data_IF_709968139000
#
_entry.id   IF_709968139000
#
_cell.length_a   1.000
_cell.length_b   1.000
_cell.length_c   1.000
_cell.angle_alpha   90.00
_cell.angle_beta   90.00
_cell.angle_gamma   90.00
#
_symmetry.space_group_name_H-M   'P 1'
#
loop_
_entity.id
_entity.type
_entity.pdbx_description
1 polymer ?
#
# COMPACT_ATOMS: atom_id res chain seq x y z
N UNK A 1 -10.71 -3.42 -9.64
CA UNK A 1 -8.96 -2.74 -9.83
C UNK A 1 -8.77 -1.54 -9.49
N UNK A 2 -8.36 -1.01 -9.04
CA UNK A 2 -7.68 0.45 -8.69
C UNK A 2 -6.89 0.96 -9.09
N UNK A 3 -5.49 0.01 -9.15
CA UNK A 3 -4.50 0.65 -9.83
C UNK A 3 -4.53 0.59 -11.45
N UNK A 4 -4.37 1.44 -12.26
CA UNK A 4 -4.96 1.24 -14.05
C UNK A 4 -3.19 0.73 -14.97
N UNK A 5 -3.30 0.22 -15.61
CA UNK A 5 -2.42 -0.30 -16.43
C UNK A 5 -1.82 1.73 -17.24
N UNK A 6 -0.78 1.43 -17.06
CA UNK A 6 -0.11 3.00 -17.54
C UNK A 6 0.30 2.70 -19.06
N UNK A 7 -0.58 1.86 -19.68
CA UNK A 7 0.15 1.75 -21.22
C UNK A 7 1.64 1.76 -21.10
N UNK A 8 2.40 1.97 -20.35
CA UNK A 8 3.87 1.80 -20.08
C UNK A 8 4.06 0.05 -21.23
N UNK A 9 5.09 0.33 -21.69
CA UNK A 9 5.41 -1.40 -22.22
C UNK A 9 6.00 -2.42 -21.83
N UNK A 10 6.00 -2.10 -20.19
CA UNK A 10 6.27 -3.77 -19.17
C UNK A 10 5.17 -3.89 -18.36
N UNK A 11 4.97 -5.57 -18.58
CA UNK A 11 3.56 -6.30 -18.61
C UNK A 11 4.16 -6.34 -16.66
N UNK A 12 3.02 -5.70 -15.80
CA UNK A 12 2.98 -5.07 -13.99
C UNK A 12 1.90 -6.17 -14.01
N UNK A 13 2.45 -7.37 -12.92
CA UNK A 13 1.98 -8.24 -11.93
C UNK A 13 1.33 -7.50 -10.78
N UNK A 14 -0.22 -7.41 -10.55
CA UNK A 14 -0.37 -7.31 -9.27
C UNK A 14 -0.32 -8.53 -7.71
N UNK A 15 0.95 -8.23 -7.42
CA UNK A 15 1.27 -8.69 -6.52
C UNK A 15 0.24 -8.84 -5.07
N UNK A 16 -0.15 -7.64 -4.67
CA UNK A 16 -1.12 -7.64 -3.31
C UNK A 16 -2.86 -6.84 -3.83
N UNK A 17 -3.50 -7.23 -3.09
CA UNK A 17 -4.78 -7.29 -3.27
C UNK A 17 -5.59 -7.14 -1.58
N UNK A 18 -5.98 -6.01 -1.01
CA UNK A 18 -5.79 -5.75 0.11
C UNK A 18 -7.45 -6.56 0.14
N UNK A 19 -7.96 -6.92 -0.65
CA UNK A 19 -9.55 -7.95 -0.38
C UNK A 19 -9.19 -9.13 -0.59
N UNK A 20 -8.23 -9.81 -1.02
CA UNK A 20 -7.82 -11.13 -0.50
C UNK A 20 -7.04 -10.77 0.52
N UNK A 21 -5.98 -9.86 1.14
CA UNK A 21 -6.22 -10.38 2.72
C UNK A 21 -6.30 -10.11 4.07
N UNK A 22 -7.81 -9.50 3.85
CA UNK A 22 -8.67 -9.54 4.51
C UNK A 22 -9.56 -10.67 4.45
N UNK A 23 -9.65 -11.68 3.19
CA UNK A 23 -10.71 -13.43 3.81
C UNK A 23 -9.66 -14.24 4.15
N UNK A 24 -7.83 -13.69 4.60
CA UNK A 24 -7.07 -14.49 5.03
C UNK A 24 -7.58 -14.76 6.59
N UNK A 25 -7.65 -13.96 6.88
CA UNK A 25 -7.64 -13.49 9.02
C UNK A 25 -9.02 -12.85 9.19
N UNK A 26 -10.06 -13.30 9.33
CA UNK A 26 -11.35 -12.65 9.45
C UNK A 26 -11.12 -12.57 11.04
N UNK A 27 -10.79 -12.88 11.54
CA UNK A 27 -10.40 -12.56 13.19
C UNK A 27 -9.87 -11.37 13.63
N UNK A 28 -9.24 -11.42 12.83
CA UNK A 28 -8.36 -9.84 12.80
C UNK A 28 -9.40 -8.74 11.94
N UNK A 29 -10.12 -9.07 10.93
CA UNK A 29 -11.15 -8.04 10.64
C UNK A 29 -12.08 -7.68 11.85
N UNK A 30 -12.85 -8.55 12.14
CA UNK A 30 -13.35 -8.53 13.43
C UNK A 30 -12.98 -8.17 14.58
N UNK A 31 -11.78 -8.06 15.20
CA UNK A 31 -10.98 -7.49 16.29
C UNK A 31 -11.36 -6.20 15.55
N UNK A 32 -10.58 -5.44 14.73
CA UNK A 32 -10.71 -3.96 13.85
C UNK A 32 -12.09 -3.59 13.88
N UNK A 33 -12.98 -3.84 13.63
CA UNK A 33 -14.41 -3.24 13.84
C UNK A 33 -14.94 -3.07 15.08
N UNK A 34 -14.80 -4.72 15.96
CA UNK A 34 -14.72 -4.55 17.64
C UNK A 34 -13.91 -3.03 17.93
N UNK A 35 -12.69 -2.82 17.73
CA UNK A 35 -12.10 -1.45 18.34
C UNK A 35 -13.40 0.06 17.74
N UNK A 36 -13.04 -0.44 16.58
CA UNK A 36 -13.96 1.17 15.65
C UNK A 36 -15.51 1.12 16.52
N UNK A 37 -16.12 0.09 17.26
CA UNK A 37 -17.44 0.10 17.42
C UNK A 37 -17.30 0.48 19.34
N UNK A 38 -15.71 0.17 19.65
CA UNK A 38 -15.73 0.26 20.78
C UNK A 38 -16.03 1.48 21.67
N UNK A 39 -16.61 2.60 22.38
CA UNK A 39 -16.88 3.46 22.70
C UNK A 39 -15.98 3.81 24.24
N UNK A 40 -15.96 2.84 25.16
CA UNK A 40 -15.03 2.75 26.43
C UNK A 40 -13.44 2.85 25.72
N UNK A 41 -13.22 2.75 24.33
CA UNK A 41 -11.82 2.93 23.82
C UNK A 41 -12.03 3.77 22.49
N UNK A 42 -12.15 5.08 23.19
CA UNK A 42 -12.26 6.64 22.10
C UNK A 42 -10.62 6.72 21.18
N UNK A 43 -9.73 6.32 21.89
CA UNK A 43 -8.81 6.72 21.41
C UNK A 43 -8.06 5.76 20.48
N UNK A 44 -8.67 4.60 20.21
CA UNK A 44 -8.19 3.12 19.72
C UNK A 44 -9.44 2.78 18.41
N UNK A 45 -8.69 2.48 17.42
CA UNK A 45 -8.98 2.46 15.78
C UNK A 45 -9.20 3.07 15.57
N UNK A 46 -10.02 2.83 14.72
CA UNK A 46 -10.86 3.01 13.19
C UNK A 46 -11.80 4.06 13.73
N UNK A 47 -12.07 5.08 13.04
CA UNK A 47 -13.65 6.46 12.82
C UNK A 47 -14.88 5.61 12.81
N UNK A 48 -14.83 4.78 11.46
CA UNK A 48 -16.01 4.39 10.92
C UNK A 48 -16.75 5.09 10.56
N UNK A 49 -16.22 6.39 9.79
CA UNK A 49 -17.12 7.70 9.36
C UNK A 49 -17.70 6.92 7.71
N UNK A 50 -16.89 5.85 7.58
CA UNK A 50 -17.06 4.94 6.12
C UNK A 50 -17.81 4.01 5.95
N UNK A 51 -18.13 3.36 6.67
CA UNK A 51 -18.24 2.07 7.48
C UNK A 51 -17.20 1.38 7.78
N UNK A 52 -17.39 0.18 8.57
CA UNK A 52 -16.51 -0.81 9.23
C UNK A 52 -15.40 -1.18 8.43
N UNK A 53 -14.28 -1.33 8.91
CA UNK A 53 -12.99 -1.99 7.93
C UNK A 53 -13.25 -3.19 7.43
N UNK A 54 -13.06 -3.16 5.96
CA UNK A 54 -13.04 -4.43 5.16
C UNK A 54 -14.49 -4.72 5.19
N UNK A 55 -15.73 -4.33 5.34
CA UNK A 55 -17.13 -4.43 5.05
C UNK A 55 -17.26 -3.48 3.50
N UNK A 56 -18.35 -4.30 2.73
CA UNK A 56 -18.99 -3.47 1.93
C UNK A 56 -19.08 -2.19 1.63
N UNK A 57 -19.64 -1.91 3.05
CA UNK A 57 -19.97 0.26 2.31
C UNK A 57 -18.44 0.68 3.03
N UNK A 58 -17.47 0.42 3.40
CA UNK A 58 -16.20 0.33 3.55
C UNK A 58 -15.72 0.54 1.81
N UNK A 59 -15.71 -0.30 1.63
CA UNK A 59 -15.46 -0.65 -0.22
C UNK A 59 -16.04 0.04 -1.39
N UNK A 60 -17.51 -0.01 -0.68
CA UNK A 60 -18.26 1.22 -1.67
C UNK A 60 -17.58 2.66 -1.44
N UNK A 61 -17.43 3.09 -0.63
CA UNK A 61 -16.93 4.51 -0.38
C UNK A 61 -15.66 4.30 -0.59
N UNK A 62 -14.78 3.65 -0.63
CA UNK A 62 -13.56 3.61 -1.49
C UNK A 62 -13.82 3.83 -3.07
N UNK A 63 -14.97 3.09 -3.51
CA UNK A 63 -15.16 3.05 -4.92
C UNK A 63 -15.69 4.93 -5.64
N UNK A 64 -16.32 4.94 -4.39
CA UNK A 64 -17.13 6.51 -4.93
C UNK A 64 -16.45 7.79 -4.50
N UNK A 65 -15.00 7.29 -4.23
CA UNK A 65 -13.96 8.39 -3.76
C UNK A 65 -14.57 9.38 -2.43
N UNK A 66 -15.01 8.59 -1.51
CA UNK A 66 -15.33 9.02 -0.03
C UNK A 66 -14.61 9.09 0.91
N UNK A 67 -13.79 8.10 0.72
CA UNK A 67 -12.53 7.79 1.46
C UNK A 67 -11.27 7.80 0.35
N UNK A 68 -10.66 9.13 0.80
CA UNK A 68 -9.03 9.22 0.01
C UNK A 68 -8.41 8.55 -0.35
N UNK A 69 -7.91 8.21 -1.46
CA UNK A 69 -6.74 7.69 -2.36
C UNK A 69 -5.36 8.35 -2.12
N UNK A 70 -4.46 7.43 -2.00
CA UNK A 70 -2.85 8.01 -2.11
C UNK A 70 -1.77 6.65 -2.80
N UNK A 71 -1.61 7.62 -4.84
CA UNK A 71 -0.95 7.05 -5.40
C UNK A 71 0.49 7.14 -5.19
N UNK A 72 1.21 6.11 -5.44
CA UNK A 72 2.85 6.35 -5.71
C UNK A 72 3.14 5.48 -6.79
N UNK A 73 3.92 5.79 -7.78
CA UNK A 73 4.53 4.84 -8.87
C UNK A 73 5.70 5.75 -9.05
N UNK A 74 6.61 4.79 -8.98
CA UNK A 74 8.07 5.19 -9.26
C UNK A 74 8.97 3.09 -9.54
N UNK A 75 10.61 3.79 -9.04
CA UNK A 75 11.36 2.92 -9.44
C UNK A 75 12.03 2.62 -8.06
N UNK A 76 11.95 1.26 -7.69
CA UNK A 76 12.88 0.98 -6.97
C UNK A 76 14.47 0.94 -7.20
N UNK A 77 14.75 1.85 -6.29
CA UNK A 77 16.37 2.47 -6.48
C UNK A 77 16.67 1.55 -4.98
N UNK A 78 16.06 0.63 -4.15
CA UNK A 78 16.68 -0.36 -3.09
C UNK A 78 15.62 -1.05 -2.41
N UNK A 79 15.70 -2.56 -1.77
CA UNK A 79 14.83 -2.98 -1.52
C UNK A 79 15.97 -3.44 -0.24
N UNK A 80 15.28 -3.57 1.24
CA UNK A 80 16.51 -3.85 2.29
C UNK A 80 15.25 -4.12 3.54
N UNK A 81 15.68 -5.17 4.63
CA UNK A 81 14.98 -5.84 6.04
C UNK A 81 15.26 -4.44 6.70
N UNK A 82 13.75 -3.70 7.45
CA UNK A 82 13.46 -2.98 7.98
C UNK A 82 12.55 -3.48 9.51
N UNK A 83 12.82 -2.65 10.38
CA UNK A 83 12.38 -3.00 12.00
C UNK A 83 13.18 -3.50 12.89
N UNK A 84 12.69 -4.10 14.31
CA UNK A 84 13.30 -4.63 15.25
C UNK A 84 13.33 -6.31 15.21
N UNK A 85 12.75 -6.66 14.60
CA UNK A 85 12.51 -8.50 13.88
C UNK A 85 13.66 -8.71 13.46
N UNK A 86 14.61 -9.77 13.54
CA UNK A 86 15.90 -10.27 12.73
C UNK A 86 14.99 -11.10 11.50
N UNK A 87 14.55 -10.53 10.98
CA UNK A 87 14.48 -11.02 9.82
C UNK A 87 15.01 -10.80 8.47
N UNK A 88 15.54 -11.79 7.84
CA UNK A 88 16.94 -11.22 7.04
C UNK A 88 16.14 -10.84 5.41
N UNK A 89 14.22 -11.29 5.36
CA UNK A 89 14.33 -11.15 4.04
C UNK A 89 13.85 -9.33 4.13
N UNK A 90 13.78 -9.14 2.96
CA UNK A 90 13.97 -7.62 2.76
C UNK A 90 12.26 -7.58 2.74
N UNK A 91 11.27 -6.10 3.44
CA UNK A 91 10.10 -5.84 3.80
C UNK A 91 9.88 -5.10 3.50
N UNK A 92 11.38 -3.68 3.02
CA UNK A 92 10.96 -2.34 2.71
C UNK A 92 11.70 -1.64 1.42
N UNK A 93 10.96 -1.43 0.11
CA UNK A 93 11.70 -0.60 -0.53
C UNK A 93 12.01 0.72 -0.34
N UNK A 94 13.01 1.52 -0.92
CA UNK A 94 13.07 3.02 -1.09
C UNK A 94 12.68 3.01 -2.99
N UNK A 95 11.90 4.05 -3.10
CA UNK A 95 11.26 4.04 -4.32
C UNK A 95 11.34 5.94 -5.05
N UNK A 96 12.04 5.68 -5.85
CA UNK A 96 12.18 7.24 -6.90
C UNK A 96 10.88 7.10 -7.45
N UNK A 97 10.06 8.44 -6.83
CA UNK A 97 9.07 9.14 -7.46
C UNK A 97 9.11 9.94 -8.72
N UNK A 98 8.13 10.28 -9.51
CA UNK A 98 8.21 11.12 -10.36
C UNK A 98 8.75 12.67 -10.25
N UNK A 99 8.71 13.07 -8.86
CA UNK A 99 8.85 14.42 -8.68
C UNK A 99 10.56 14.47 -8.02
N UNK A 100 11.24 13.22 -8.69
CA UNK A 100 12.51 12.93 -7.87
C UNK A 100 12.83 12.55 -6.59
N UNK A 101 11.44 12.70 -5.83
CA UNK A 101 11.85 12.29 -4.01
C UNK A 101 11.71 10.91 -3.92
N UNK A 102 12.12 10.43 -2.80
CA UNK A 102 12.56 9.42 -2.75
C UNK A 102 12.00 8.85 -1.38
N UNK A 103 11.16 7.64 -1.36
CA UNK A 103 9.82 7.21 -0.24
C UNK A 103 10.12 6.12 0.40
N UNK A 104 9.52 5.50 1.35
CA UNK A 104 10.21 4.15 1.79
C UNK A 104 8.60 3.72 1.70
N UNK A 105 8.30 2.59 1.29
CA UNK A 105 7.26 1.45 0.75
C UNK A 105 7.44 0.54 1.86
N UNK A 106 6.29 -0.42 2.01
CA UNK A 106 6.71 -1.66 2.70
C UNK A 106 6.45 -2.52 1.89
N UNK A 107 6.89 -4.22 1.76
CA UNK A 107 6.43 -5.19 0.75
C UNK A 107 5.07 -5.60 1.09
N UNK A 108 4.44 -5.57 0.04
CA UNK A 108 3.60 -6.24 0.47
C UNK A 108 2.66 -7.22 -0.87
N UNK A 109 2.76 -8.87 -0.59
CA UNK A 109 1.98 -9.75 -1.44
C UNK A 109 1.04 -10.51 -0.92
N UNK A 110 0.30 -11.14 -1.73
CA UNK A 110 -0.84 -12.33 -1.12
C UNK A 110 0.00 -13.46 -1.20
N UNK A 111 1.22 -13.71 -1.99
CA UNK A 111 2.03 -15.06 -2.81
C UNK A 111 3.65 -14.43 -2.14
N UNK A 112 4.20 -15.63 -1.06
CA UNK A 112 5.53 -15.18 -0.65
C UNK A 112 6.33 -15.09 -1.65
N UNK A 113 6.60 -16.13 -2.68
CA UNK A 113 7.27 -15.66 -3.65
C UNK A 113 7.21 -14.71 -4.63
N UNK A 114 6.19 -13.66 -4.57
CA UNK A 114 6.08 -12.10 -5.14
C UNK A 114 7.59 -11.25 -4.81
N UNK A 115 7.70 -11.76 -3.26
CA UNK A 115 8.88 -10.91 -2.86
C UNK A 115 10.17 -10.97 -4.02
N UNK A 116 10.35 -11.64 -4.40
CA UNK A 116 11.34 -11.93 -5.21
C UNK A 116 11.30 -10.79 -6.63
N UNK A 117 10.25 -10.05 -6.68
CA UNK A 117 9.65 -9.08 -7.49
C UNK A 117 10.24 -7.69 -7.08
N UNK A 118 10.39 -7.08 -5.80
CA UNK A 118 10.79 -6.06 -5.38
C UNK A 118 12.12 -5.99 -5.54
N UNK A 119 12.49 -5.78 -6.99
CA UNK A 119 14.19 -5.29 -6.73
C UNK A 119 14.86 -4.28 -7.52
N UNK A 120 15.66 -3.73 -7.58
CA UNK A 120 16.05 -2.66 -7.88
C UNK A 120 15.92 -2.02 -9.71
N UNK A 121 15.37 -1.08 -9.72
CA UNK A 121 15.26 -0.99 -11.33
C UNK A 121 13.89 -1.14 -11.64
N UNK A 122 13.04 -2.16 -10.74
CA UNK A 122 11.89 -2.50 -11.14
C UNK A 122 10.61 -1.47 -10.89
N UNK A 123 9.51 -1.16 -11.89
CA UNK A 123 8.65 -0.24 -11.27
C UNK A 123 7.54 -0.86 -10.62
N UNK A 124 7.32 0.04 -9.47
CA UNK A 124 6.23 0.11 -8.68
C UNK A 124 5.31 0.52 -8.34
N UNK A 125 3.74 0.27 -8.09
CA UNK A 125 2.63 1.42 -8.12
C UNK A 125 1.97 0.31 -7.06
N UNK A 126 1.65 1.55 -6.04
CA UNK A 126 0.36 1.35 -4.64
C UNK A 126 -0.43 2.01 -4.85
N UNK A 127 -1.39 1.50 -4.06
CA UNK A 127 -2.29 2.94 -3.86
C UNK A 127 -3.05 2.11 -2.21
N UNK A 128 -2.88 3.35 -1.31
CA UNK A 128 -3.17 3.19 0.01
C UNK A 128 -5.25 4.13 -0.22
N UNK A 129 -5.48 3.56 1.00
CA UNK A 129 -6.86 4.29 1.26
C UNK A 129 -6.18 5.31 2.60
N UNK A 130 -6.63 5.95 3.09
CA UNK A 130 -6.72 7.37 3.68
C UNK A 130 -7.75 6.95 5.22
N UNK A 131 -8.17 6.39 5.93
CA UNK A 131 -8.93 5.79 6.71
C UNK A 131 -9.07 6.73 7.88
N UNK A 132 -9.50 7.44 8.50
CA UNK A 132 -9.34 8.05 9.87
C UNK A 132 -9.38 7.38 10.85
N UNK A 133 -8.36 7.52 11.93
CA UNK A 133 -8.01 7.50 13.01
C UNK A 133 -9.50 7.60 14.14
N UNK A 134 -9.23 7.17 15.22
CA UNK A 134 -10.47 7.29 16.51
C UNK A 134 -8.97 8.39 17.36
N UNK A 135 -8.34 8.22 17.45
CA UNK A 135 -7.60 9.20 17.73
C UNK A 135 -6.94 10.19 16.86
N UNK A 136 -7.27 11.28 17.01
CA UNK A 136 -7.08 12.80 16.60
C UNK A 136 -6.43 13.80 17.65
N UNK A 137 -5.21 15.14 16.80
CA UNK A 137 -4.97 15.02 15.41
C UNK A 137 -3.75 13.79 15.77
N UNK A 138 -3.11 13.78 14.33
CA UNK A 138 -2.41 13.31 14.22
C UNK A 138 -1.01 14.03 14.79
N UNK A 139 0.32 13.35 15.15
CA UNK A 139 1.42 14.28 15.59
C UNK A 139 2.04 15.35 15.14
N UNK A 140 1.62 15.51 13.41
CA UNK A 140 2.17 16.79 13.15
C UNK A 140 0.92 17.38 12.93
N UNK A 141 -0.03 17.18 14.08
CA UNK A 141 -1.37 17.93 13.69
C UNK A 141 -2.87 18.34 12.46
N UNK A 142 -2.41 17.18 11.60
CA UNK A 142 -3.07 16.89 10.75
C UNK A 142 -4.23 16.16 10.76
N UNK A 143 -5.23 15.60 10.49
CA UNK A 143 -5.69 14.52 10.17
C UNK A 143 -5.26 12.95 10.62
N UNK A 144 -5.42 12.47 11.58
CA UNK A 144 -4.56 11.23 11.25
C UNK A 144 -5.17 10.11 11.15
N UNK A 145 -4.48 9.25 9.46
CA UNK A 145 -5.38 8.69 9.02
C UNK A 145 -4.06 6.96 9.32
N UNK A 146 -5.12 6.10 9.12
CA UNK A 146 -4.57 4.76 8.98
C UNK A 146 -4.46 4.82 7.55
N UNK A 147 -3.27 4.41 6.96
CA UNK A 147 -2.47 4.54 5.34
C UNK A 147 -2.71 2.85 5.50
N UNK A 148 -4.16 2.03 4.50
CA UNK A 148 -4.38 0.84 3.98
C UNK A 148 -3.90 0.94 2.66
N UNK A 149 -2.69 -0.16 2.38
CA UNK A 149 -2.46 -0.80 1.53
C UNK A 149 -3.63 -1.48 0.74
N UNK A 150 -4.26 -0.83 -0.67
CA UNK A 150 -5.54 -1.35 -1.38
C UNK A 150 -4.63 -2.48 -2.22
N UNK A 151 -3.91 -1.83 -3.11
CA UNK A 151 -3.93 -2.64 -4.10
C UNK A 151 -1.49 -2.64 -4.22
N UNK A 152 -0.91 -3.47 -4.68
CA UNK A 152 0.53 -3.30 -4.85
C UNK A 152 0.47 -4.54 -6.59
N UNK A 153 1.61 -3.42 -7.47
CA UNK A 153 1.83 -4.00 -8.56
C UNK A 153 3.27 -3.29 -9.11
N UNK A 154 4.04 -4.83 -9.36
CA UNK A 154 5.33 -4.79 -9.74
C UNK A 154 5.45 -4.78 -11.01
N UNK A 155 6.23 -4.54 -11.84
CA UNK A 155 6.83 -5.03 -13.02
C UNK A 155 7.60 -6.09 -13.48
N UNK A 156 7.30 -7.19 -14.04
CA UNK A 156 8.31 -8.07 -14.49
C UNK A 156 9.61 -8.03 -14.84
N UNK A 157 10.02 -7.01 -15.47
CA UNK A 157 11.14 -6.34 -16.37
C UNK A 157 11.96 -5.31 -15.66
N UNK A 158 13.36 -5.33 -15.40
CA UNK A 158 13.82 -4.63 -15.68
C UNK A 158 14.51 -3.06 -16.45
N UNK A 159 14.27 -2.07 -15.58
CA UNK A 159 14.96 -0.62 -16.03
C UNK A 159 16.23 -0.81 -16.64
N UNK A 160 16.21 -0.97 -17.88
CA UNK A 160 17.73 -0.72 -18.47
C UNK A 160 17.52 1.02 -18.87
N UNK A 161 17.60 1.56 -17.85
CA UNK A 161 18.22 3.38 -18.14
C UNK A 161 19.60 3.18 -18.81
N UNK A 162 20.45 2.43 -19.33
CA UNK A 162 21.92 2.14 -20.07
C UNK A 162 21.75 2.40 -21.31
N UNK A 163 20.62 1.69 -22.13
CA UNK A 163 20.12 1.31 -23.46
C UNK A 163 19.78 2.40 -24.60
N UNK A 164 19.11 3.50 -23.40
CA UNK A 164 18.22 4.48 -24.88
C UNK A 164 18.87 5.75 -24.83
N UNK A 165 20.52 6.08 -24.84
CA UNK A 165 21.60 6.95 -24.91
C UNK A 165 22.37 6.79 -25.80
N UNK A 166 21.84 6.09 -26.70
CA UNK A 166 22.78 5.51 -27.95
C UNK A 166 21.84 4.92 -29.61
N UNK A 167 20.82 5.51 -29.64
CA UNK A 167 20.23 5.54 -30.58
C UNK A 167 19.48 6.94 -30.81
N UNK A 168 20.50 7.53 -31.38
CA UNK A 168 20.47 8.32 -32.50
C UNK A 168 22.04 8.88 -33.31
#
# INVERSE_FOLDING_TARGET
MLLKNDGAHRQMKVVYSHWKELQKDPARVAAAQALTLNSGRPLLGLKGKYGLYGSQEWWDNIYLGNIPLLFFSGIIVRAYAAGQDNKAENNTVELLVEDGSVIDIGIYVNESSDVELFRVGCKLQIVYALDEMKKQPGPDGNINYAKVALEVAVSLGFSDKSTDLFST
#
